data_IF_792378075888
#
_entry.id   IF_792378075888
#
_cell.length_a   1.000
_cell.length_b   1.000
_cell.length_c   1.000
_cell.angle_alpha   90.00
_cell.angle_beta   90.00
_cell.angle_gamma   90.00
#
_symmetry.space_group_name_H-M   'P 1'
#
loop_
_entity.id
_entity.type
_entity.pdbx_description
1 polymer ?
#
# COMPACT_ATOMS: atom_id res chain seq x y z
N UNK A 1 -24.23 0.81 8.19
CA UNK A 1 -23.03 0.73 8.36
C UNK A 1 -21.88 1.01 7.62
N UNK A 2 -21.09 2.41 8.11
CA UNK A 2 -20.38 3.00 7.67
C UNK A 2 -18.91 2.14 7.61
N UNK A 3 -18.22 2.21 6.48
CA UNK A 3 -16.85 0.64 6.56
C UNK A 3 -15.90 2.27 7.41
N UNK A 4 -14.64 1.41 8.25
CA UNK A 4 -14.45 1.67 8.78
C UNK A 4 -13.60 2.83 8.75
N UNK A 5 -12.43 2.59 7.35
CA UNK A 5 -11.50 3.74 6.81
C UNK A 5 -12.77 5.23 6.34
N UNK A 6 -13.87 5.04 6.51
CA UNK A 6 -15.01 5.93 5.92
C UNK A 6 -15.56 7.19 7.29
N UNK A 7 -15.77 6.16 8.35
CA UNK A 7 -16.28 6.17 9.65
C UNK A 7 -15.37 6.91 10.75
N UNK A 8 -14.06 6.73 10.55
CA UNK A 8 -12.97 6.93 11.59
C UNK A 8 -12.74 8.59 11.17
N UNK A 9 -12.61 9.28 12.95
CA UNK A 9 -12.45 10.52 12.75
C UNK A 9 -11.26 11.29 12.12
N UNK A 10 -11.54 12.57 11.86
CA UNK A 10 -10.19 12.94 11.55
C UNK A 10 -10.36 13.46 9.34
N UNK A 11 -9.27 13.60 8.84
CA UNK A 11 -9.30 13.53 7.89
C UNK A 11 -8.04 12.37 6.79
N UNK A 12 -8.45 12.52 5.17
CA UNK A 12 -7.45 11.61 4.90
C UNK A 12 -6.00 12.37 4.49
N UNK A 13 -5.03 11.58 4.77
CA UNK A 13 -3.54 12.08 4.37
C UNK A 13 -3.25 10.99 3.51
N UNK A 14 -2.36 11.76 2.53
CA UNK A 14 -2.14 11.71 0.86
C UNK A 14 -0.55 10.76 1.52
N UNK A 15 -0.60 9.19 1.40
CA UNK A 15 1.14 9.34 1.34
C UNK A 15 1.41 8.27 1.06
N UNK A 16 2.87 7.91 0.58
CA UNK A 16 3.77 7.15 -0.13
C UNK A 16 4.13 6.10 0.59
N UNK A 17 4.31 4.62 0.79
CA UNK A 17 4.80 3.91 1.79
C UNK A 17 6.30 3.09 1.37
N UNK A 18 6.33 3.12 -0.16
CA UNK A 18 7.70 2.51 -0.59
C UNK A 18 8.09 3.10 -1.81
N UNK A 19 9.41 4.05 -1.12
CA UNK A 19 10.51 4.90 -2.09
C UNK A 19 11.94 4.88 -1.69
N UNK A 20 13.10 5.03 -2.66
CA UNK A 20 14.24 4.77 -1.95
C UNK A 20 15.15 6.23 -2.51
N UNK A 21 16.17 6.08 -1.88
CA UNK A 21 17.29 7.56 -2.05
C UNK A 21 18.69 7.17 -2.43
N UNK A 22 19.36 7.61 -2.17
CA UNK A 22 21.20 7.01 -2.73
C UNK A 22 21.71 6.80 -1.04
N UNK A 23 20.77 6.31 -0.17
CA UNK A 23 20.61 5.13 1.09
C UNK A 23 21.03 3.73 0.95
N UNK A 24 20.12 3.41 0.08
CA UNK A 24 19.97 2.75 -1.43
C UNK A 24 20.51 2.37 -2.41
N UNK A 25 19.73 2.18 -3.33
CA UNK A 25 19.56 2.03 -4.94
C UNK A 25 19.08 3.06 -5.82
N UNK A 26 18.52 3.93 -5.01
CA UNK A 26 17.80 5.13 -5.50
C UNK A 26 19.00 6.30 -5.83
N UNK A 27 18.00 7.56 -6.87
CA UNK A 27 19.50 8.21 -7.28
C UNK A 27 19.46 9.74 -6.67
N UNK A 28 18.61 10.18 -5.75
CA UNK A 28 18.01 11.31 -5.26
C UNK A 28 18.34 11.15 -3.60
N UNK A 29 19.09 12.46 -2.70
CA UNK A 29 19.52 11.84 -1.55
C UNK A 29 17.60 12.03 -0.81
N UNK A 30 18.01 11.89 0.46
CA UNK A 30 16.84 11.82 1.10
C UNK A 30 16.26 12.72 1.64
N UNK A 31 16.41 13.64 1.37
CA UNK A 31 16.41 15.14 1.55
C UNK A 31 15.41 15.60 0.38
N UNK A 32 15.63 15.51 -0.86
CA UNK A 32 15.38 15.41 -2.22
C UNK A 32 14.14 15.17 -2.33
N UNK A 33 14.19 13.66 -2.05
CA UNK A 33 13.14 12.20 -2.10
C UNK A 33 11.84 13.10 -1.32
N UNK A 34 12.64 13.64 -0.02
CA UNK A 34 11.35 14.59 1.10
C UNK A 34 10.74 15.45 0.46
N UNK A 35 11.50 16.18 -0.01
CA UNK A 35 11.28 17.22 -0.63
C UNK A 35 9.90 17.72 -1.67
N UNK A 36 10.83 16.67 -2.66
CA UNK A 36 9.38 16.03 -3.79
C UNK A 36 8.04 15.69 -3.57
N UNK A 37 7.94 14.64 -2.64
CA UNK A 37 7.13 14.57 -2.43
C UNK A 37 6.26 15.41 -1.75
N UNK A 38 6.59 16.23 -0.92
CA UNK A 38 5.72 17.68 -0.30
C UNK A 38 5.33 18.75 -1.57
N UNK A 39 6.13 18.82 -2.22
CA UNK A 39 5.95 20.08 -3.46
C UNK A 39 4.89 19.44 -4.53
N UNK A 40 4.50 17.88 -4.17
CA UNK A 40 3.85 17.06 -4.92
C UNK A 40 2.05 16.79 -4.69
N UNK A 41 2.51 17.53 -3.06
CA UNK A 41 1.12 17.61 -2.09
C UNK A 41 0.63 16.12 -1.80
N UNK A 42 1.61 15.31 -1.19
CA UNK A 42 1.98 14.24 -0.46
C UNK A 42 1.84 15.19 1.13
N UNK A 43 1.14 14.19 2.07
CA UNK A 43 1.16 14.77 3.33
C UNK A 43 2.46 14.39 3.71
N UNK A 44 2.57 13.01 3.74
CA UNK A 44 3.80 12.16 4.19
C UNK A 44 4.70 10.85 3.35
N UNK A 45 5.55 10.25 3.74
CA UNK A 45 5.71 9.38 2.61
C UNK A 45 6.72 8.44 4.21
N UNK A 46 6.98 7.42 3.71
CA UNK A 46 8.27 6.43 4.45
C UNK A 46 9.02 5.79 3.44
N UNK A 47 10.30 6.71 3.69
CA UNK A 47 11.94 6.13 2.65
C UNK A 47 11.80 4.87 3.55
N UNK A 48 12.01 3.92 2.19
CA UNK A 48 12.24 2.32 2.43
C UNK A 48 13.26 2.13 1.87
N UNK A 49 14.42 2.60 1.97
CA UNK A 49 15.79 1.98 1.75
C UNK A 49 15.99 0.39 1.67
N UNK A 50 16.64 0.16 0.52
CA UNK A 50 17.02 -1.74 1.48
C UNK A 50 17.91 -1.98 2.38
N UNK A 51 17.23 -2.58 3.38
CA UNK A 51 17.86 -3.01 4.89
C UNK A 51 18.24 -4.51 4.74
N UNK A 52 19.46 -3.74 4.25
CA UNK A 52 20.21 -5.79 4.06
C UNK A 52 21.94 -5.02 3.65
N UNK A 53 22.72 -5.96 4.53
CA UNK A 53 24.39 -6.22 4.58
C UNK A 53 25.14 -5.06 3.37
N UNK A 54 24.88 -5.35 2.07
CA UNK A 54 25.12 -4.36 0.74
C UNK A 54 25.20 -2.86 1.24
N UNK A 55 24.05 -2.47 2.01
CA UNK A 55 23.87 -0.89 2.34
C UNK A 55 23.79 -0.80 3.65
N UNK A 56 24.73 -1.65 4.63
CA UNK A 56 24.88 -1.45 6.07
C UNK A 56 23.88 -1.02 6.61
N UNK A 57 22.53 -1.79 6.37
CA UNK A 57 20.96 -1.89 7.08
C UNK A 57 20.72 -0.70 7.40
N UNK A 58 20.40 0.25 6.30
CA UNK A 58 20.09 1.55 6.69
C UNK A 58 18.29 1.96 7.17
N UNK A 59 18.38 2.22 8.32
CA UNK A 59 17.07 3.14 8.62
C UNK A 59 17.48 4.21 8.74
N UNK A 60 16.70 5.33 7.68
CA UNK A 60 16.88 6.45 7.60
C UNK A 60 16.41 7.45 8.10
N UNK A 61 17.22 8.56 9.05
CA UNK A 61 16.58 9.55 9.83
C UNK A 61 16.01 10.35 8.65
N UNK A 62 14.54 10.49 8.89
CA UNK A 62 14.05 11.63 7.90
C UNK A 62 13.61 12.31 8.81
N UNK A 63 13.48 12.45 10.42
CA UNK A 63 13.16 13.60 11.49
C UNK A 63 13.01 15.00 11.16
N UNK A 64 14.33 15.00 10.26
CA UNK A 64 14.46 16.46 10.52
C UNK A 64 14.34 17.06 9.08
N UNK A 65 12.77 16.19 8.35
CA UNK A 65 12.49 16.87 6.74
C UNK A 65 10.96 16.86 7.47
N UNK A 66 10.76 16.85 8.13
CA UNK A 66 9.31 16.48 8.71
C UNK A 66 8.98 18.32 9.01
N UNK A 67 7.82 18.70 8.99
CA UNK A 67 7.24 20.04 8.78
C UNK A 67 5.79 19.99 9.37
N UNK A 68 4.86 21.04 9.39
CA UNK A 68 3.35 21.15 10.19
C UNK A 68 2.62 20.58 9.10
N UNK A 69 3.39 20.47 7.63
CA UNK A 69 2.12 20.21 6.93
C UNK A 69 2.73 19.18 6.48
N UNK A 70 4.13 18.19 6.84
CA UNK A 70 4.42 16.97 6.00
C UNK A 70 4.88 16.02 7.08
N UNK A 71 4.83 14.69 7.38
CA UNK A 71 5.46 13.74 8.02
C UNK A 71 6.47 12.88 7.34
N UNK A 72 6.83 12.36 8.36
CA UNK A 72 8.07 10.86 7.49
C UNK A 72 7.74 10.12 8.31
N UNK A 73 7.67 8.94 8.11
CA UNK A 73 7.82 7.76 8.76
C UNK A 73 9.03 7.10 8.98
N UNK A 74 9.60 6.32 9.36
CA UNK A 74 10.72 5.49 9.46
C UNK A 74 10.34 4.48 9.10
N UNK A 75 11.18 3.37 8.11
CA UNK A 75 10.95 2.09 7.98
C UNK A 75 11.82 1.70 7.00
N UNK A 76 11.79 0.72 6.08
CA UNK A 76 12.51 0.24 5.22
C UNK A 76 12.09 -1.04 4.56
N UNK A 77 12.51 -1.19 3.28
CA UNK A 77 12.40 -2.72 2.37
C UNK A 77 13.27 -3.41 2.90
N UNK A 78 13.00 -4.71 4.16
CA UNK A 78 13.66 -5.64 4.65
C UNK A 78 14.07 -6.95 3.80
N UNK A 79 14.94 -7.49 3.71
CA UNK A 79 15.36 -8.57 2.94
C UNK A 79 16.30 -9.78 3.46
N UNK A 80 15.56 -11.32 3.11
CA UNK A 80 16.28 -12.05 3.84
C UNK A 80 15.62 -13.53 2.74
N UNK A 81 16.83 -14.10 2.47
CA UNK A 81 16.81 -15.13 1.76
C UNK A 81 15.60 -16.09 2.09
N UNK A 82 14.85 -17.07 1.52
CA UNK A 82 14.87 -16.87 0.12
C UNK A 82 12.93 -17.30 -0.19
N UNK A 83 12.17 -17.15 -0.86
CA UNK A 83 11.14 -17.20 -1.63
C UNK A 83 11.16 -18.54 -1.70
N UNK A 84 9.75 -19.07 -1.91
CA UNK A 84 9.68 -20.43 -3.08
C UNK A 84 10.01 -20.29 -4.49
N UNK A 85 10.37 -19.22 -4.49
CA UNK A 85 11.13 -18.89 -6.51
C UNK A 85 12.22 -19.13 -6.41
N UNK A 86 13.15 -18.62 -5.11
CA UNK A 86 14.84 -18.47 -5.00
C UNK A 86 15.37 -17.45 -5.15
N UNK A 87 13.78 -16.01 -4.99
CA UNK A 87 14.49 -15.07 -4.25
C UNK A 87 15.10 -14.53 -3.42
N UNK A 88 15.37 -13.21 -3.23
CA UNK A 88 15.12 -12.62 -1.86
C UNK A 88 14.05 -12.44 -1.51
N UNK A 89 13.68 -12.51 -0.40
CA UNK A 89 12.19 -12.09 -0.04
C UNK A 89 12.58 -9.88 0.16
N UNK A 90 11.53 -9.64 -0.31
CA UNK A 90 11.43 -8.38 0.38
C UNK A 90 10.20 -7.71 0.92
N UNK A 91 10.07 -7.16 1.77
CA UNK A 91 9.05 -6.63 3.20
C UNK A 91 9.09 -5.46 3.50
N UNK A 92 8.03 -5.11 3.27
CA UNK A 92 7.96 -3.57 3.40
C UNK A 92 7.87 -3.15 4.92
N UNK A 93 8.40 -2.68 5.81
CA UNK A 93 8.01 -2.35 7.09
C UNK A 93 8.44 -0.88 7.65
N UNK A 94 6.66 -0.45 7.65
CA UNK A 94 6.76 0.63 8.32
C UNK A 94 6.17 1.13 8.95
N UNK A 95 7.35 2.66 10.14
CA UNK A 95 7.21 2.19 11.54
C UNK A 95 8.63 1.57 12.68
N UNK A 96 9.73 1.38 11.20
CA UNK A 96 10.83 0.60 12.24
C UNK A 96 11.18 1.97 13.15
N UNK A 97 11.63 1.38 14.25
CA UNK A 97 12.71 1.96 15.06
C UNK A 97 13.95 2.37 14.19
N UNK A 98 14.68 3.60 14.46
CA UNK A 98 16.24 3.67 14.32
C UNK A 98 16.99 2.26 14.27
N UNK A 99 17.27 1.87 15.83
CA UNK A 99 17.99 0.92 16.24
C UNK A 99 17.65 -0.62 15.75
N UNK A 100 16.64 -0.71 14.94
CA UNK A 100 16.23 -1.75 14.22
C UNK A 100 17.29 -2.20 14.31
N UNK A 101 17.69 -3.93 14.69
CA UNK A 101 19.11 -4.13 15.00
C UNK A 101 18.57 -4.96 12.98
N UNK A 102 20.56 -5.30 12.49
CA UNK A 102 20.97 -6.07 11.45
C UNK A 102 20.28 -7.44 11.35
N UNK A 103 19.88 -8.21 10.11
CA UNK A 103 20.01 -9.49 10.31
C UNK A 103 20.49 -10.29 10.88
N UNK A 104 20.06 -11.44 11.57
CA UNK A 104 20.70 -12.75 12.39
C UNK A 104 21.02 -13.43 10.99
N UNK A 105 22.07 -14.13 11.17
CA UNK A 105 23.16 -15.87 10.46
C UNK A 105 21.56 -16.76 10.17
N UNK A 106 21.68 -16.88 9.06
CA UNK A 106 20.31 -17.49 8.27
C UNK A 106 18.63 -17.46 8.96
N UNK A 107 18.68 -16.03 9.62
CA UNK A 107 17.61 -15.64 9.49
C UNK A 107 16.35 -15.12 8.38
N UNK A 108 15.58 -16.07 8.08
CA UNK A 108 14.39 -16.78 7.43
C UNK A 108 13.45 -15.37 7.01
N UNK A 109 12.97 -14.92 6.15
CA UNK A 109 11.81 -13.94 5.41
C UNK A 109 10.52 -13.60 6.86
N UNK A 110 10.31 -15.26 7.30
CA UNK A 110 9.10 -15.35 8.41
C UNK A 110 9.62 -14.61 9.82
N UNK A 111 10.28 -14.44 9.75
CA UNK A 111 11.72 -14.52 11.08
C UNK A 111 11.88 -13.36 10.67
N UNK A 112 12.09 -12.63 9.68
CA UNK A 112 12.48 -10.78 9.49
C UNK A 112 11.18 -10.34 9.91
N UNK A 113 10.08 -10.84 9.19
CA UNK A 113 8.31 -10.00 8.81
C UNK A 113 8.19 -10.44 10.35
N UNK A 114 8.11 -10.52 10.77
CA UNK A 114 8.10 -10.80 12.69
C UNK A 114 8.83 -10.42 13.80
N UNK A 115 10.03 -10.23 13.28
CA UNK A 115 10.49 -9.03 14.02
C UNK A 115 9.87 -7.52 13.64
N UNK A 116 10.05 -7.45 12.81
CA UNK A 116 9.30 -5.68 11.99
C UNK A 116 7.87 -5.57 12.79
N UNK A 117 7.02 -6.72 13.00
CA UNK A 117 6.14 -6.78 13.72
C UNK A 117 6.29 -5.99 15.15
N UNK A 118 7.11 -6.83 16.00
CA UNK A 118 7.45 -7.20 17.41
C UNK A 118 7.96 -5.69 17.61
N UNK A 119 8.78 -5.40 16.74
CA UNK A 119 8.76 -3.88 16.88
C UNK A 119 7.90 -2.67 16.60
N UNK A 120 6.62 -3.17 16.22
CA UNK A 120 5.21 -1.97 15.78
C UNK A 120 5.50 -1.52 14.66
N UNK A 121 5.57 -2.45 13.39
CA UNK A 121 5.90 -1.86 12.04
C UNK A 121 4.44 -2.33 11.75
N UNK A 122 3.91 -1.56 10.77
CA UNK A 122 2.55 -2.18 9.87
C UNK A 122 4.18 -2.67 8.71
N UNK A 123 3.66 -3.94 8.49
CA UNK A 123 4.56 -4.93 7.59
C UNK A 123 3.19 -4.74 6.11
N UNK A 124 3.93 -4.88 5.14
CA UNK A 124 2.98 -5.11 4.02
C UNK A 124 4.02 -6.44 3.05
N UNK A 125 3.37 -6.80 1.98
CA UNK A 125 4.32 -7.82 1.25
C UNK A 125 4.15 -6.74 -0.49
N UNK A 126 5.27 -6.24 -0.81
CA UNK A 126 5.47 -5.45 -1.75
C UNK A 126 5.59 -6.02 -3.13
N UNK A 127 5.12 -5.56 -4.40
CA UNK A 127 4.78 -6.09 -5.61
C UNK A 127 5.10 -7.40 -6.25
N UNK A 128 4.03 -8.37 -5.49
CA UNK A 128 3.98 -9.61 -5.58
C UNK A 128 4.46 -10.25 -7.27
N UNK A 129 3.83 -9.35 -8.24
CA UNK A 129 4.11 -9.70 -9.69
C UNK A 129 5.18 -9.84 -10.18
N UNK A 130 6.21 -8.73 -9.73
CA UNK A 130 7.54 -8.30 -10.38
C UNK A 130 8.65 -9.40 -10.21
N UNK A 131 8.31 -10.32 -8.99
CA UNK A 131 9.09 -11.62 -8.82
C UNK A 131 8.43 -12.80 -8.16
N UNK A 132 7.32 -12.46 -8.36
CA UNK A 132 6.40 -13.75 -8.83
C UNK A 132 5.88 -14.75 -7.19
N UNK A 133 5.89 -14.01 -6.04
CA UNK A 133 5.79 -14.56 -5.15
C UNK A 133 4.10 -15.40 -5.11
N UNK A 134 4.23 -16.68 -4.34
CA UNK A 134 3.03 -17.66 -4.05
C UNK A 134 2.17 -17.58 -2.89
N UNK A 135 1.02 -18.38 -3.38
CA UNK A 135 0.22 -18.01 -2.21
C UNK A 135 1.00 -18.70 -0.66
N UNK A 136 2.02 -19.85 -0.54
CA UNK A 136 2.96 -20.36 0.43
C UNK A 136 4.18 -19.14 0.42
N UNK A 137 4.03 -18.08 -0.24
CA UNK A 137 5.27 -17.32 0.40
C UNK A 137 4.59 -16.28 1.44
N UNK A 138 3.11 -15.75 1.14
CA UNK A 138 2.17 -14.98 1.75
C UNK A 138 2.01 -16.13 3.02
N UNK A 139 1.33 -17.34 3.01
CA UNK A 139 1.35 -18.09 4.19
C UNK A 139 2.28 -18.12 5.39
N UNK A 140 3.66 -17.93 4.92
CA UNK A 140 4.96 -17.94 5.68
C UNK A 140 5.15 -16.64 6.68
N UNK A 141 4.43 -15.60 6.50
CA UNK A 141 4.83 -14.58 6.57
C UNK A 141 2.82 -14.07 7.17
N UNK A 142 2.18 -14.49 8.18
CA UNK A 142 0.68 -14.78 8.58
C UNK A 142 0.58 -13.25 9.13
N UNK A 143 1.46 -12.95 9.63
CA UNK A 143 1.00 -11.39 10.05
C UNK A 143 1.20 -10.00 9.78
N UNK A 144 1.89 -9.97 8.26
CA UNK A 144 1.68 -9.21 7.17
C UNK A 144 -0.24 -8.87 6.82
N UNK A 145 -0.31 -7.07 6.87
CA UNK A 145 -1.11 -6.56 7.24
C UNK A 145 -1.74 -6.44 5.76
N UNK A 146 -0.84 -6.29 4.79
CA UNK A 146 -1.40 -5.68 3.24
C UNK A 146 -0.31 -6.28 1.87
N UNK A 147 -1.30 -6.42 0.52
CA UNK A 147 -0.49 -6.62 -0.64
C UNK A 147 -0.32 -5.06 -1.15
N UNK A 148 0.86 -5.00 -1.82
CA UNK A 148 0.45 -4.16 -2.80
C UNK A 148 -0.21 -4.41 -3.87
N UNK A 149 -1.61 -4.10 -4.10
CA UNK A 149 -1.83 -4.39 -5.37
C UNK A 149 -1.63 -3.70 -6.69
N UNK A 150 -0.83 -2.74 -6.38
CA UNK A 150 -0.56 -1.54 -7.24
C UNK A 150 0.74 -1.25 -6.74
N UNK A 151 2.24 -1.33 -7.95
CA UNK A 151 3.80 -1.21 -7.29
C UNK A 151 3.84 -0.18 -8.95
N UNK A 152 4.09 1.35 -8.91
CA UNK A 152 4.45 2.07 -9.85
C UNK A 152 5.40 1.69 -10.58
N UNK A 153 6.86 1.85 -10.16
CA UNK A 153 8.09 1.29 -10.46
C UNK A 153 7.81 0.09 -11.34
N UNK A 154 7.95 -1.08 -10.50
CA UNK A 154 7.40 -2.48 -11.69
C UNK A 154 6.22 -2.34 -12.42
N UNK A 155 5.61 -1.41 -12.97
CA UNK A 155 4.66 -1.24 -13.76
C UNK A 155 5.09 -0.64 -15.22
N UNK A 156 5.63 0.70 -14.64
CA UNK A 156 6.70 1.18 -15.58
C UNK A 156 7.60 1.25 -16.45
N UNK A 157 8.63 0.36 -15.26
CA UNK A 157 9.80 -0.36 -15.94
C UNK A 157 9.47 -1.84 -16.47
N UNK A 158 9.05 -2.47 -15.90
CA UNK A 158 8.82 -4.26 -16.32
C UNK A 158 7.11 -4.43 -16.73
N UNK A 159 5.94 -3.92 -16.73
CA UNK A 159 4.94 -4.05 -17.04
C UNK A 159 3.81 -5.05 -15.73
N UNK A 160 4.70 -4.93 -15.13
CA UNK A 160 4.86 -6.16 -13.94
C UNK A 160 4.61 -5.21 -12.18
N UNK A 161 3.05 -4.41 -12.53
CA UNK A 161 3.23 -3.65 -11.13
C UNK A 161 1.50 -3.80 -10.73
N UNK A 162 0.91 -5.37 -11.02
CA UNK A 162 -0.04 -5.48 -10.09
C UNK A 162 -0.02 -6.73 -9.41
N UNK A 163 -1.25 -6.54 -8.18
CA UNK A 163 -1.41 -7.33 -7.06
C UNK A 163 -2.51 -7.73 -6.94
N UNK A 164 -3.38 -7.12 -6.99
CA UNK A 164 -4.83 -7.64 -7.34
C UNK A 164 -5.08 -9.55 -7.09
N UNK A 165 -5.00 -10.29 -8.50
CA UNK A 165 -4.90 -11.65 -8.22
C UNK A 165 -4.49 -11.97 -7.29
N UNK A 166 -3.31 -11.55 -6.81
CA UNK A 166 -2.26 -12.03 -5.51
C UNK A 166 -3.09 -12.14 -4.56
N UNK A 167 -3.86 -10.85 -3.94
CA UNK A 167 -4.46 -10.15 -2.94
C UNK A 167 -5.56 -11.13 -2.91
N UNK A 168 -6.40 -11.15 -4.00
CA UNK A 168 -7.66 -12.17 -3.92
C UNK A 168 -7.48 -13.65 -3.76
N UNK A 169 -6.23 -14.18 -4.24
CA UNK A 169 -6.31 -15.67 -4.01
C UNK A 169 -5.63 -15.46 -2.23
N UNK A 170 -5.43 -14.68 -1.72
CA UNK A 170 -5.36 -14.89 -0.26
C UNK A 170 -5.99 -14.40 0.47
N UNK A 171 -7.20 -13.66 0.37
CA UNK A 171 -8.64 -13.77 0.39
C UNK A 171 -9.04 -14.87 0.52
N UNK A 172 -8.99 -15.54 -0.58
CA UNK A 172 -9.55 -16.70 -0.62
C UNK A 172 -9.47 -17.96 -0.11
N UNK A 173 -8.42 -17.64 0.72
CA UNK A 173 -7.77 -18.61 1.92
C UNK A 173 -8.34 -18.49 3.22
N UNK A 174 -9.66 -17.33 3.28
CA UNK A 174 -9.88 -16.99 4.39
C UNK A 174 -9.10 -16.02 5.21
N UNK A 175 -7.96 -15.90 5.11
CA UNK A 175 -6.76 -14.82 5.35
C UNK A 175 -7.61 -13.30 4.95
N UNK A 176 -7.50 -12.78 6.30
CA UNK A 176 -8.05 -11.15 6.46
C UNK A 176 -6.57 -10.56 6.20
N UNK A 177 -6.59 -9.22 5.27
CA UNK A 177 -5.23 -8.51 4.93
C UNK A 177 -5.79 -7.51 3.55
N UNK A 178 -5.02 -6.15 3.90
CA UNK A 178 -5.55 -5.01 3.31
C UNK A 178 -4.78 -4.96 1.57
N UNK A 179 -5.32 -3.65 0.83
CA UNK A 179 -4.72 -3.52 -0.12
C UNK A 179 -3.78 -2.55 -0.08
N UNK A 180 -2.53 -2.53 -0.74
CA UNK A 180 -2.07 -1.15 -0.93
C UNK A 180 -1.50 -0.61 -2.51
N UNK A 181 -1.23 0.69 -2.54
CA UNK A 181 -0.56 0.90 -3.92
C UNK A 181 0.49 1.68 -3.56
N UNK A 182 1.77 1.53 -4.08
CA UNK A 182 2.99 2.51 -3.55
C UNK A 182 3.76 2.77 -4.54
N UNK A 183 4.60 3.52 -4.82
CA UNK A 183 5.48 3.95 -6.09
C UNK A 183 6.44 3.23 -6.14
N UNK A 184 7.41 2.98 -4.68
CA UNK A 184 8.55 1.70 -5.02
C UNK A 184 9.34 2.93 -5.98
N UNK A 185 9.70 4.17 -5.69
CA UNK A 185 10.26 4.88 -6.48
C UNK A 185 11.81 4.99 -6.24
N UNK A 186 12.68 4.77 -7.61
CA UNK A 186 14.27 4.53 -7.88
C UNK A 186 14.90 5.97 -8.24
N UNK A 187 14.11 6.33 -9.08
CA UNK A 187 14.48 7.93 -9.70
C UNK A 187 15.50 7.87 -10.87
N UNK A 188 15.57 6.24 -11.34
CA UNK A 188 16.86 5.26 -12.24
C UNK A 188 16.48 6.49 -13.36
N UNK A 189 15.04 6.82 -13.75
CA UNK A 189 15.50 7.03 -15.52
C UNK A 189 15.36 8.74 -16.06
N UNK A 190 16.98 8.63 -16.64
CA UNK A 190 17.65 10.04 -17.20
C UNK A 190 16.93 11.01 -17.81
N UNK A 191 16.26 10.33 -18.72
CA UNK A 191 14.82 11.03 -19.47
C UNK A 191 13.66 11.94 -18.50
N UNK A 192 13.27 10.99 -17.72
CA UNK A 192 12.53 11.74 -16.87
C UNK A 192 12.56 11.01 -15.68
N UNK A 193 13.43 11.62 -14.52
CA UNK A 193 13.34 10.70 -13.42
C UNK A 193 12.38 10.88 -12.38
N UNK A 194 11.33 11.57 -12.88
CA UNK A 194 9.92 11.17 -12.10
C UNK A 194 9.01 10.24 -12.46
N UNK A 195 9.47 9.47 -13.62
CA UNK A 195 8.80 8.45 -14.63
C UNK A 195 8.11 7.18 -13.29
N UNK A 196 8.95 6.70 -12.11
CA UNK A 196 8.46 5.85 -11.50
C UNK A 196 8.47 6.44 -9.88
N UNK A 197 7.72 7.33 -9.85
CA UNK A 197 7.21 8.17 -8.88
C UNK A 197 5.98 8.97 -9.28
N UNK A 198 5.07 8.71 -8.19
CA UNK A 198 4.06 9.57 -7.94
C UNK A 198 2.31 9.07 -8.85
N UNK A 199 2.75 7.71 -8.58
CA UNK A 199 1.84 7.02 -9.47
C UNK A 199 0.60 5.83 -8.75
N UNK A 200 1.43 6.07 -7.24
CA UNK A 200 0.41 5.01 -6.60
C UNK A 200 0.53 5.77 -5.02
N UNK A 201 -0.65 5.28 -4.39
CA UNK A 201 -0.04 6.15 -3.12
C UNK A 201 -1.44 5.23 -2.16
N UNK A 202 -1.27 5.56 -0.67
CA UNK A 202 -2.03 5.19 0.29
C UNK A 202 -3.08 6.93 0.55
N UNK A 203 -4.21 6.64 0.94
CA UNK A 203 -4.94 8.10 1.41
C UNK A 203 -5.49 7.44 2.95
N UNK A 204 -5.00 7.72 3.80
CA UNK A 204 -4.94 7.54 5.31
C UNK A 204 -5.88 8.22 6.07
N UNK A 205 -6.54 7.68 6.64
CA UNK A 205 -7.27 8.20 7.89
C UNK A 205 -6.99 8.42 9.08
N UNK A 206 -6.77 9.93 9.54
CA UNK A 206 -5.95 10.12 10.94
C UNK A 206 -6.96 11.42 11.07
N UNK A 207 -6.89 11.39 12.62
CA UNK A 207 -6.78 13.15 13.45
C UNK A 207 -5.94 13.93 12.88
N UNK A 208 -4.52 13.42 12.90
CA UNK A 208 -3.22 14.50 13.08
C UNK A 208 -2.31 13.57 12.51
N UNK A 209 -1.90 14.42 11.29
CA UNK A 209 -0.61 13.66 10.37
C UNK A 209 0.77 13.89 11.03
N UNK A 210 0.95 12.70 12.35
CA UNK A 210 2.01 12.23 13.12
C UNK A 210 2.46 10.72 12.87
N UNK A 211 3.39 10.20 12.82
CA UNK A 211 4.08 8.83 12.34
C UNK A 211 3.19 8.18 13.04
N UNK A 212 3.09 7.88 14.37
CA UNK A 212 2.14 6.90 15.36
C UNK A 212 1.00 6.62 15.19
N UNK A 213 0.27 8.27 14.38
CA UNK A 213 -1.14 8.30 14.25
C UNK A 213 -1.33 7.45 12.62
N UNK A 214 -0.58 7.42 11.99
CA UNK A 214 -0.75 6.94 10.30
C UNK A 214 -0.32 5.46 10.53
N UNK A 215 0.74 5.11 11.53
CA UNK A 215 0.84 3.65 11.51
C UNK A 215 -0.23 2.81 11.98
N UNK A 216 -0.97 3.53 13.52
CA UNK A 216 -1.62 2.74 13.96
C UNK A 216 -3.15 2.76 13.00
N UNK A 217 -3.38 4.15 12.20
CA UNK A 217 -4.36 4.09 11.22
C UNK A 217 -4.45 2.39 10.40
N UNK A 218 -3.14 2.42 9.73
CA UNK A 218 -2.63 1.38 8.45
C UNK A 218 -2.89 0.64 8.91
N UNK A 219 -2.33 0.30 10.56
CA UNK A 219 -2.66 -1.35 10.46
C UNK A 219 -4.12 -1.61 10.85
N UNK A 220 -5.25 -0.72 11.45
CA UNK A 220 -6.40 -0.86 11.60
C UNK A 220 -7.03 -0.55 10.28
N UNK A 221 -6.65 -0.89 9.43
CA UNK A 221 -7.17 -0.44 8.02
C UNK A 221 -7.30 0.52 7.52
N UNK A 222 -7.54 1.83 8.27
CA UNK A 222 -8.20 2.84 7.92
C UNK A 222 -7.67 3.85 7.30
N UNK A 223 -7.80 3.30 5.57
CA UNK A 223 -7.08 3.99 4.56
C UNK A 223 -7.82 3.27 3.21
N UNK A 224 -7.56 4.06 2.05
CA UNK A 224 -7.77 3.16 0.75
C UNK A 224 -6.84 3.68 -0.02
N UNK A 225 -6.16 2.64 -1.44
CA UNK A 225 -5.24 2.92 -2.47
C UNK A 225 -5.47 3.22 -3.61
N UNK A 226 -4.80 4.51 -4.44
CA UNK A 226 -5.63 4.83 -5.27
C UNK A 226 -4.07 5.62 -6.07
N UNK A 227 -4.49 5.82 -7.38
CA UNK A 227 -3.57 6.13 -8.73
C UNK A 227 -4.06 7.15 -8.93
N UNK A 228 -5.08 7.85 -8.27
CA UNK A 228 -5.59 9.39 -8.91
C UNK A 228 -7.09 9.12 -8.44
N UNK A 229 -8.11 8.57 -8.07
CA UNK A 229 -9.55 8.44 -8.16
C UNK A 229 -9.37 8.34 -6.73
N UNK A 230 -10.34 9.65 -6.21
CA UNK A 230 -10.90 9.99 -4.96
C UNK A 230 -11.86 8.77 -4.38
N UNK A 231 -12.48 7.76 -3.30
CA UNK A 231 -13.29 7.35 -2.68
C UNK A 231 -13.96 8.49 -1.37
N UNK A 232 -14.55 9.08 -1.60
CA UNK A 232 -14.99 10.31 -0.65
C UNK A 232 -16.10 9.22 0.57
N UNK A 233 -16.64 8.17 0.25
CA UNK A 233 -17.31 7.54 0.78
C UNK A 233 -18.21 6.05 0.66
N UNK A 234 -18.08 5.48 1.78
CA UNK A 234 -18.63 3.83 1.55
C UNK A 234 -19.02 3.48 2.44
N UNK A 235 -20.61 3.14 2.39
CA UNK A 235 -21.84 2.95 3.16
C UNK A 235 -22.62 1.21 2.76
N UNK A 236 -22.55 0.83 3.70
CA UNK A 236 -23.74 -0.68 3.51
C UNK A 236 -24.60 0.07 4.43
N UNK A 237 -25.82 0.09 3.19
CA UNK A 237 -27.76 0.75 3.99
C UNK A 237 -28.48 -0.48 3.29
N UNK A 238 -29.33 -0.68 4.44
CA UNK A 238 -30.17 -2.18 3.51
C UNK A 238 -29.23 -3.16 2.68
N UNK A 239 -29.37 -3.32 1.70
CA UNK A 239 -29.08 -4.67 0.60
C UNK A 239 -28.25 -3.82 -0.27
N UNK A 240 -27.75 -2.49 -0.10
CA UNK A 240 -27.12 -1.93 -1.09
C UNK A 240 -25.98 -1.09 -0.25
N UNK A 241 -24.54 -1.45 -0.91
CA UNK A 241 -23.15 -0.49 -0.98
C UNK A 241 -23.59 0.74 -1.38
N UNK A 242 -23.61 1.69 -0.63
CA UNK A 242 -23.62 3.29 -1.39
C UNK A 242 -22.62 3.47 -1.59
N UNK A 243 -21.84 4.39 -2.33
CA UNK A 243 -20.66 4.89 -3.34
C UNK A 243 -20.32 6.32 -3.41
N UNK A 244 -19.62 7.26 -2.62
CA UNK A 244 -19.30 8.36 -3.26
C UNK A 244 -17.74 8.71 -3.56
N UNK A 245 -17.39 9.27 -4.95
CA UNK A 245 -15.87 9.20 -5.32
C UNK A 245 -16.09 10.50 -6.43
N UNK A 246 -14.62 10.96 -6.50
CA UNK A 246 -14.28 11.88 -7.86
C UNK A 246 -14.93 10.93 -9.36
N UNK A 247 -15.05 11.83 -9.86
CA UNK A 247 -15.66 11.48 -11.62
C UNK A 247 -15.06 9.93 -11.97
N UNK A 248 -15.99 8.61 -12.14
CA UNK A 248 -15.63 7.55 -12.69
C UNK A 248 -16.12 7.28 -13.57
N UNK A 249 -15.88 6.22 -14.42
CA UNK A 249 -15.87 5.28 -15.22
C UNK A 249 -16.83 4.31 -15.33
N UNK A 250 -16.25 3.90 -14.41
CA UNK A 250 -16.38 2.46 -13.86
C UNK A 250 -16.58 2.51 -12.12
N UNK A 251 -17.11 1.81 -11.81
CA UNK A 251 -17.51 1.73 -9.81
C UNK A 251 -17.90 -0.07 -10.03
N UNK A 252 -17.33 -0.39 -9.60
CA UNK A 252 -17.62 -2.27 -8.79
C UNK A 252 -17.11 -2.38 -7.80
N UNK A 253 -18.06 -3.35 -7.23
CA UNK A 253 -17.73 -4.32 -6.63
C UNK A 253 -17.22 -5.77 -6.75
N UNK A 254 -16.09 -5.99 -6.63
CA UNK A 254 -15.30 -7.20 -6.50
C UNK A 254 -15.37 -8.30 -5.37
N UNK A 255 -15.40 -9.50 -5.89
CA UNK A 255 -15.64 -10.61 -4.71
C UNK A 255 -14.75 -12.07 -4.78
N UNK A 256 -14.92 -13.11 -4.34
CA UNK A 256 -14.30 -14.34 -4.64
C UNK A 256 -14.83 -14.91 -5.89
N UNK A 257 -13.83 -15.18 -6.66
CA UNK A 257 -13.95 -15.36 -7.69
C UNK A 257 -15.11 -15.05 -8.94
N UNK A 258 -15.64 -14.90 -9.20
CA UNK A 258 -16.29 -14.07 -10.91
C UNK A 258 -17.32 -13.21 -10.23
N UNK A 259 -17.42 -13.00 -8.92
CA UNK A 259 -18.33 -12.46 -7.90
C UNK A 259 -18.05 -10.85 -7.69
N UNK A 260 -19.10 -10.25 -8.86
CA UNK A 260 -19.31 -8.85 -9.02
C UNK A 260 -20.58 -8.31 -9.34
N UNK A 261 -20.54 -6.56 -8.71
CA UNK A 261 -21.42 -6.04 -9.54
C UNK A 261 -20.92 -4.54 -9.79
N UNK A 262 -21.99 -3.90 -10.36
CA UNK A 262 -20.80 -2.56 -11.56
C UNK A 262 -21.79 -1.79 -12.31
N UNK A 263 -21.23 -0.72 -11.97
CA UNK A 263 -21.76 0.43 -13.24
C UNK A 263 -20.63 1.00 -14.15
N UNK A 264 -21.37 1.20 -15.46
CA UNK A 264 -20.57 1.79 -16.16
C UNK A 264 -20.97 3.40 -16.48
N UNK A 265 -20.57 4.12 -16.93
CA UNK A 265 -20.91 5.70 -16.99
C UNK A 265 -19.93 7.08 -16.93
N UNK A 266 -19.96 7.67 -18.18
CA UNK A 266 -18.97 8.89 -17.55
C UNK A 266 -19.25 9.97 -16.52
N UNK A 267 -18.20 10.17 -15.67
CA UNK A 267 -18.78 10.99 -14.93
C UNK A 267 -19.19 11.06 -13.75
N UNK A 268 -19.13 9.31 -13.60
CA UNK A 268 -20.24 8.92 -12.71
C UNK A 268 -19.43 9.81 -11.02
N UNK A 269 -20.01 10.12 -10.37
CA UNK A 269 -19.62 10.77 -8.97
C UNK A 269 -19.90 9.21 -7.30
N UNK A 270 -20.95 8.96 -7.76
CA UNK A 270 -21.74 7.91 -6.86
C UNK A 270 -22.29 6.23 -7.46
N UNK A 271 -22.32 5.59 -6.87
CA UNK A 271 -22.97 4.30 -7.34
C UNK A 271 -23.61 3.62 -5.88
N UNK A 272 -24.75 2.53 -6.07
CA UNK A 272 -25.57 2.31 -5.36
C UNK A 272 -25.58 0.63 -5.78
N UNK A 273 -24.95 -0.25 -4.79
CA UNK A 273 -24.38 -1.60 -5.65
C UNK A 273 -25.45 -2.78 -4.64
N UNK A 274 -25.75 -3.56 -5.12
CA UNK A 274 -27.01 -4.14 -4.10
C UNK A 274 -25.46 -5.27 -4.10
N UNK A 275 -25.06 -5.59 -2.41
CA UNK A 275 -24.56 -6.70 -1.81
C UNK A 275 -24.80 -8.24 -1.47
N UNK A 276 -25.97 -8.60 -1.67
CA UNK A 276 -26.38 -9.69 -1.31
C UNK A 276 -25.78 -11.05 -1.68
N UNK A 277 -25.08 -10.47 -3.19
CA UNK A 277 -23.79 -11.79 -3.58
C UNK A 277 -22.88 -12.00 -2.75
N UNK A 278 -22.02 -11.40 -1.97
CA UNK A 278 -20.92 -11.14 -1.21
C UNK A 278 -21.61 -11.73 0.02
N UNK A 279 -22.68 -12.40 0.82
CA UNK A 279 -23.17 -12.10 1.97
C UNK A 279 -22.12 -13.45 2.34
N UNK A 280 -21.84 -13.55 3.72
CA UNK A 280 -20.64 -14.60 4.26
C UNK A 280 -19.45 -14.57 3.95
N UNK A 281 -19.36 -13.33 2.96
CA UNK A 281 -17.82 -13.47 2.08
C UNK A 281 -17.22 -11.78 2.60
N UNK A 282 -16.08 -11.92 1.48
CA UNK A 282 -15.53 -10.43 1.53
C UNK A 282 -16.06 -9.81 -0.32
N UNK A 283 -16.21 -8.34 -0.32
CA UNK A 283 -16.33 -7.50 -1.43
C UNK A 283 -15.36 -6.76 -1.37
N UNK A 284 -14.68 -6.09 -2.12
CA UNK A 284 -13.82 -4.70 -2.66
C UNK A 284 -14.28 -4.03 -3.68
N UNK A 285 -14.48 -2.13 -2.94
CA UNK A 285 -14.60 -1.69 -4.11
C UNK A 285 -13.48 -1.21 -4.98
N UNK A 286 -13.92 -0.77 -6.77
CA UNK A 286 -12.73 -0.48 -7.53
C UNK A 286 -13.36 0.62 -8.00
N UNK A 287 -12.73 1.54 -8.30
CA UNK A 287 -13.05 3.02 -9.07
C UNK A 287 -12.14 3.12 -9.93
N UNK A 288 -12.81 3.14 -11.32
CA UNK A 288 -11.75 3.68 -12.47
C UNK A 288 -12.07 5.37 -13.06
N UNK A 289 -11.29 5.73 -13.29
CA UNK A 289 -11.44 6.95 -14.06
C UNK A 289 -11.54 6.83 -15.27
N UNK A 290 -11.38 7.80 -16.07
CA UNK A 290 -11.60 7.71 -17.66
C UNK A 290 -10.33 7.77 -18.21
N UNK A 291 -9.24 7.68 -17.66
CA UNK A 291 -7.76 7.45 -17.99
C UNK A 291 -7.68 6.18 -17.17
N UNK A 292 -8.21 5.21 -17.18
CA UNK A 292 -7.71 4.07 -16.66
C UNK A 292 -7.32 3.83 -15.38
N UNK A 293 -7.30 5.00 -14.52
CA UNK A 293 -6.03 4.71 -13.52
C UNK A 293 -7.62 4.19 -12.10
N UNK A 294 -6.83 3.62 -11.23
CA UNK A 294 -7.33 2.96 -10.32
C UNK A 294 -7.48 3.29 -8.92
N UNK A 295 -8.84 3.35 -8.39
CA UNK A 295 -8.73 3.36 -6.25
C UNK A 295 -8.88 2.28 -6.03
N UNK A 296 -8.86 1.53 -4.89
CA UNK A 296 -9.18 0.45 -4.21
C UNK A 296 -9.57 0.27 -2.91
N UNK A 297 -10.84 -0.02 -2.28
CA UNK A 297 -10.45 0.37 -0.95
C UNK A 297 -9.86 -1.43 -0.29
N UNK A 298 -9.67 -1.45 0.98
CA UNK A 298 -9.57 -2.56 1.76
C UNK A 298 -11.06 -3.69 1.62
N UNK A 299 -10.52 -4.63 1.81
CA UNK A 299 -11.53 -5.89 1.62
C UNK A 299 -12.91 -5.31 2.82
N UNK A 300 -14.30 -5.44 2.24
CA UNK A 300 -15.27 -5.20 3.30
C UNK A 300 -15.97 -6.37 3.68
N UNK A 301 -16.48 -7.01 4.50
CA UNK A 301 -16.77 -8.22 5.07
C UNK A 301 -18.42 -8.19 5.20
N UNK A 302 -18.73 -8.72 4.55
CA UNK A 302 -20.55 -8.32 4.55
C UNK A 302 -21.11 -10.12 4.62
#
# INVERSE_FOLDING_TARGET
MQVEAFAAPGQFYRGNLHTHSTRSDGKLSPEEVCKRYRERGYDFICLSDHFMEHYDYPIVDTTGYRTDAFTTILGAECHAPATERGEKWHILAVGLPLDFAPNRNGETGAQLAQRCLDAGAFVAIPHPEWYGLTAGDAASIPGAHAVEVYNHTSQVLNGRGGGSYYLDDILNTGRRIDALACDDAHWVVEEDRNRDAFGGWVMVKAEVNEPQALVDALKQGRYYSSQGPLIENVTVDGDFVEIACSPAFQISLVGRASKNEKISGRGMTSARLPWRKFEGDWCRLVVIDEAGKIAWSNPIYL
#
